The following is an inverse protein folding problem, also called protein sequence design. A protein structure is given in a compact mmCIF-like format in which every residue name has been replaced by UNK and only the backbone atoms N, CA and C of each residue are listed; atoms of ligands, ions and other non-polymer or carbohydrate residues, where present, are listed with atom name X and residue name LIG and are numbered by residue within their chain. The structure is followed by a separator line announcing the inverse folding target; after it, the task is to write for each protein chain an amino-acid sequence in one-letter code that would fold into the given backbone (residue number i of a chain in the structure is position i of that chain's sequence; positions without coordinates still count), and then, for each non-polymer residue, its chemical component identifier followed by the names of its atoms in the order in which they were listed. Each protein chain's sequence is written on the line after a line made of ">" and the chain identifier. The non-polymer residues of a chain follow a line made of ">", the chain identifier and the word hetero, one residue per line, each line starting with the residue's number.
data_IF_967741191278
#
_entry.id   IF_967741191278
#
_cell.length_a   1.000
_cell.length_b   1.000
_cell.length_c   1.000
_cell.angle_alpha   90.00
_cell.angle_beta   90.00
_cell.angle_gamma   90.00
#
_symmetry.space_group_name_H-M   'P 1'
#
loop_
_entity.id
_entity.type
_entity.pdbx_description
1 polymer ?
#
# COMPACT_ATOMS: atom_id res chain seq x y z
N UNK A 1 34.52 19.87 -15.38
CA UNK A 1 33.34 20.75 -15.89
C UNK A 1 32.08 20.26 -15.10
N UNK A 2 32.10 20.54 -13.50
CA UNK A 2 31.09 20.12 -12.82
C UNK A 2 29.88 21.32 -13.28
N UNK A 3 28.00 20.31 -13.13
CA UNK A 3 27.26 21.42 -13.25
C UNK A 3 27.18 21.46 -12.20
N UNK A 4 27.32 22.62 -11.43
CA UNK A 4 26.98 23.05 -9.86
C UNK A 4 25.74 23.91 -10.60
N UNK A 5 24.18 23.62 -10.29
CA UNK A 5 23.01 24.62 -10.55
C UNK A 5 22.79 25.76 -9.25
N UNK A 6 23.78 26.61 -9.70
CA UNK A 6 23.18 27.75 -9.25
C UNK A 6 22.03 28.52 -9.77
N UNK A 7 21.00 28.65 -10.03
CA UNK A 7 19.76 29.89 -9.72
C UNK A 7 18.81 29.40 -8.68
N UNK A 8 18.44 30.49 -8.78
CA UNK A 8 17.42 30.23 -7.34
C UNK A 8 16.06 30.79 -7.66
N UNK A 9 15.41 29.44 -7.64
CA UNK A 9 14.13 29.64 -8.38
C UNK A 9 13.14 28.69 -7.67
N UNK A 10 12.37 29.61 -6.84
CA UNK A 10 11.18 28.84 -5.82
C UNK A 10 10.08 28.05 -6.10
N UNK A 11 10.86 26.98 -6.11
CA UNK A 11 9.57 25.18 -6.79
C UNK A 11 10.51 24.48 -5.97
N UNK A 12 10.63 23.78 -5.02
CA UNK A 12 11.02 22.62 -4.44
C UNK A 12 12.34 22.22 -3.90
N UNK A 13 12.56 22.50 -2.72
CA UNK A 13 13.97 22.31 -1.67
C UNK A 13 14.47 20.94 -2.39
N UNK A 14 15.76 20.32 -2.85
CA UNK A 14 15.45 19.25 -3.08
C UNK A 14 17.36 18.91 -2.32
N UNK A 15 16.76 17.67 -0.90
CA UNK A 15 17.98 17.83 -0.13
C UNK A 15 18.72 16.39 -0.64
N UNK A 16 20.34 16.22 -0.84
CA UNK A 16 20.90 15.25 -1.12
C UNK A 16 21.61 14.61 -0.24
N UNK A 17 20.99 13.18 -0.08
CA UNK A 17 21.78 12.31 1.17
C UNK A 17 23.39 11.57 -0.39
N UNK A 18 24.73 11.78 0.60
CA UNK A 18 25.57 10.72 0.44
C UNK A 18 25.78 9.55 0.38
N UNK A 19 25.20 8.46 -0.21
CA UNK A 19 25.48 7.29 0.16
C UNK A 19 26.81 7.19 0.45
N UNK A 20 27.17 6.43 1.16
CA UNK A 20 28.62 5.75 1.63
C UNK A 20 29.21 4.60 0.79
N UNK A 21 29.40 4.56 -0.14
CA UNK A 21 29.70 3.34 -0.91
C UNK A 21 30.82 3.69 -1.48
N UNK A 22 31.90 3.02 -1.48
CA UNK A 22 33.77 3.47 -1.80
C UNK A 22 33.80 3.38 -3.40
N UNK A 23 33.11 4.12 -4.44
CA UNK A 23 33.62 4.90 -5.52
C UNK A 23 32.73 4.86 -6.59
N UNK A 24 31.24 5.34 -5.97
CA UNK A 24 29.61 5.58 -6.61
C UNK A 24 29.39 6.66 -6.16
N UNK A 25 29.40 8.26 -6.38
CA UNK A 25 28.63 9.56 -6.16
C UNK A 25 27.34 9.29 -6.64
N UNK A 26 26.36 8.67 -6.12
CA UNK A 26 25.18 8.72 -6.67
C UNK A 26 24.39 9.79 -5.76
N UNK A 27 23.75 10.48 -6.15
CA UNK A 27 22.75 11.64 -6.08
C UNK A 27 21.54 11.10 -5.75
N UNK A 28 20.70 10.76 -4.61
CA UNK A 28 19.35 9.85 -4.88
C UNK A 28 18.32 11.11 -3.59
N UNK A 29 17.04 11.42 -4.36
CA UNK A 29 16.05 12.08 -3.72
C UNK A 29 15.44 11.22 -2.77
N UNK A 30 15.94 11.75 -1.50
CA UNK A 30 15.10 10.94 -0.76
C UNK A 30 13.56 11.23 -0.10
N UNK A 31 12.62 10.81 -1.09
CA UNK A 31 11.07 11.27 -0.60
C UNK A 31 10.54 11.33 0.17
N UNK A 32 10.66 10.46 1.29
CA UNK A 32 10.53 10.00 2.67
C UNK A 32 10.91 11.13 3.53
N UNK A 33 10.65 12.11 3.24
CA UNK A 33 11.17 12.89 4.61
C UNK A 33 10.35 13.17 5.62
N UNK A 34 9.10 12.75 5.93
CA UNK A 34 8.31 13.05 7.15
C UNK A 34 7.14 12.03 6.85
N UNK A 35 6.65 11.55 7.40
CA UNK A 35 5.82 10.43 7.89
C UNK A 35 4.16 10.94 6.94
N UNK A 36 3.84 12.03 6.86
CA UNK A 36 3.03 12.68 6.56
C UNK A 36 2.61 12.64 4.85
N UNK A 37 3.69 12.14 4.29
CA UNK A 37 4.00 11.94 2.41
C UNK A 37 3.14 10.71 2.42
N UNK A 38 2.73 10.17 3.05
CA UNK A 38 1.75 8.92 3.07
C UNK A 38 0.20 9.10 3.72
N UNK A 39 -0.52 8.52 2.83
CA UNK A 39 -1.82 8.95 3.38
C UNK A 39 -2.08 7.86 4.44
N UNK A 40 -3.79 7.61 4.43
CA UNK A 40 -4.14 6.86 5.82
C UNK A 40 -4.17 5.65 5.23
N UNK A 41 -4.01 4.92 6.38
CA UNK A 41 -3.42 3.79 6.45
C UNK A 41 -2.42 3.02 6.33
N UNK A 42 -1.23 4.27 5.74
CA UNK A 42 -0.05 3.58 5.58
C UNK A 42 0.97 3.10 6.11
N UNK A 43 2.05 2.15 6.70
CA UNK A 43 2.56 2.06 7.89
C UNK A 43 4.18 2.57 7.88
N UNK A 44 4.65 2.65 6.42
CA UNK A 44 5.86 3.36 6.25
C UNK A 44 6.23 4.15 4.83
N UNK A 45 7.11 4.90 4.80
CA UNK A 45 7.72 5.29 3.68
C UNK A 45 9.17 4.78 3.37
N UNK A 46 9.62 4.23 2.33
CA UNK A 46 10.65 4.00 1.70
C UNK A 46 10.94 4.23 0.25
N UNK A 47 11.82 4.82 0.02
CA UNK A 47 12.14 4.72 -1.09
C UNK A 47 12.62 3.38 -2.20
N UNK A 48 12.37 3.26 -3.44
CA UNK A 48 12.82 1.99 -4.42
C UNK A 48 14.21 2.00 -4.44
N UNK A 49 15.05 1.31 -5.42
CA UNK A 49 15.83 0.81 -5.76
C UNK A 49 16.34 2.24 -7.23
N UNK A 50 15.23 2.63 -7.63
CA UNK A 50 15.28 3.88 -8.53
C UNK A 50 14.89 5.21 -7.88
N UNK A 51 14.70 4.96 -6.48
CA UNK A 51 14.52 6.17 -5.69
C UNK A 51 12.84 6.96 -5.78
N UNK A 52 12.25 5.64 -6.27
CA UNK A 52 10.29 6.32 -5.97
C UNK A 52 10.03 6.08 -4.86
N UNK A 53 8.78 7.32 -4.57
CA UNK A 53 8.86 7.06 -3.51
C UNK A 53 7.69 5.71 -2.93
N UNK A 54 7.69 4.77 -2.20
CA UNK A 54 7.06 3.53 -1.95
C UNK A 54 6.24 4.02 -0.67
N UNK A 55 5.10 3.71 -0.25
CA UNK A 55 4.55 3.89 0.67
C UNK A 55 3.87 2.14 0.89
N UNK A 56 4.18 1.44 1.95
CA UNK A 56 3.82 0.28 2.21
C UNK A 56 2.30 0.53 3.42
N UNK A 57 1.37 -0.28 3.30
CA UNK A 57 0.33 -0.09 3.79
C UNK A 57 0.12 -1.06 4.64
N UNK A 58 -0.99 -0.85 5.95
CA UNK A 58 -1.97 -1.98 6.91
C UNK A 58 -1.84 -3.25 5.59
N UNK A 59 -1.98 -4.53 6.27
CA UNK A 59 -2.49 -5.72 5.64
C UNK A 59 -4.64 -5.19 5.69
N UNK A 60 -4.57 -5.89 4.48
CA UNK A 60 -5.87 -5.95 3.65
C UNK A 60 -5.74 -4.39 3.19
N UNK A 61 -4.94 -3.49 2.83
CA UNK A 61 -5.10 -2.06 2.16
C UNK A 61 -3.99 -1.86 1.43
N UNK A 62 -4.10 -1.52 -0.01
CA UNK A 62 -3.25 -0.90 -1.00
C UNK A 62 -3.32 0.11 -1.64
N UNK A 63 -1.87 0.71 -2.06
CA UNK A 63 -1.81 1.70 -3.00
C UNK A 63 -2.75 2.37 -4.19
N UNK A 64 -3.91 3.20 -4.45
CA UNK A 64 -4.83 3.07 -5.35
C UNK A 64 -3.62 4.15 -6.80
N UNK A 65 -3.17 5.18 -6.04
CA UNK A 65 -2.67 6.01 -6.92
C UNK A 65 -1.01 6.25 -6.36
N UNK A 66 -0.13 5.24 -7.12
CA UNK A 66 1.23 5.52 -6.70
C UNK A 66 2.20 6.67 -7.52
N UNK A 67 1.38 7.59 -7.88
CA UNK A 67 1.47 9.17 -8.35
C UNK A 67 1.51 10.08 -7.77
N UNK A 68 0.37 9.81 -7.21
CA UNK A 68 -0.28 10.95 -6.32
C UNK A 68 0.58 11.88 -5.69
N UNK A 69 0.44 12.71 -5.26
CA UNK A 69 1.11 13.68 -4.12
C UNK A 69 1.17 12.97 -3.09
N UNK A 70 -0.27 12.61 -2.61
CA UNK A 70 -0.55 11.99 -1.20
C UNK A 70 -0.82 10.35 -1.50
N UNK A 71 -0.05 9.27 -1.76
CA UNK A 71 -0.62 8.42 -2.10
C UNK A 71 -1.11 7.79 -0.57
N UNK A 72 -2.87 7.20 -0.87
CA UNK A 72 -3.31 6.82 0.04
C UNK A 72 -3.83 5.18 0.17
N UNK A 73 -3.68 4.37 0.79
CA UNK A 73 -3.83 2.94 1.56
C UNK A 73 -5.17 2.77 1.08
N UNK A 74 -5.98 2.49 0.11
CA UNK A 74 -7.41 1.90 0.19
C UNK A 74 -7.75 0.45 0.56
N UNK A 75 -8.34 0.18 1.30
CA UNK A 75 -9.55 -1.13 1.65
C UNK A 75 -9.24 -1.87 0.23
N UNK A 76 -8.63 -3.02 -0.01
CA UNK A 76 -8.79 -4.24 -0.64
C UNK A 76 -9.95 -4.65 -0.16
N UNK A 77 -10.87 -4.73 -1.20
CA UNK A 77 -12.46 -5.54 -1.33
C UNK A 77 -11.83 -6.69 -1.80
N UNK A 78 -12.00 -7.57 -0.99
CA UNK A 78 -11.36 -9.29 -1.39
C UNK A 78 -12.48 -9.92 -1.86
N UNK A 79 -13.86 -9.70 -1.53
CA UNK A 79 -15.25 -9.79 -1.92
C UNK A 79 -15.41 -9.44 -3.60
N UNK A 80 -14.81 -8.53 -4.33
CA UNK A 80 -15.00 -8.30 -5.25
C UNK A 80 -14.89 -9.60 -6.48
N UNK A 81 -13.79 -10.36 -5.89
CA UNK A 81 -13.67 -11.61 -6.74
C UNK A 81 -14.44 -12.91 -7.09
N UNK A 82 -14.66 -13.68 -7.53
CA UNK A 82 -15.57 -14.62 -7.60
C UNK A 82 -17.04 -14.12 -7.46
N UNK A 83 -17.39 -13.27 -8.19
CA UNK A 83 -18.85 -12.49 -8.58
C UNK A 83 -19.78 -12.08 -6.96
N UNK A 84 -18.31 -11.42 -6.33
CA UNK A 84 -18.92 -10.94 -4.95
C UNK A 84 -18.68 -11.42 -4.04
N UNK A 85 -18.21 -13.07 -3.98
CA UNK A 85 -17.91 -14.11 -3.16
C UNK A 85 -16.77 -13.92 -2.59
N UNK A 86 -15.55 -13.46 -2.97
CA UNK A 86 -14.08 -13.52 -3.03
C UNK A 86 -13.88 -14.85 -2.68
N UNK A 87 -13.29 -15.02 -1.60
CA UNK A 87 -12.71 -16.76 -1.11
C UNK A 87 -13.79 -17.47 -0.31
N UNK A 88 -15.28 -17.14 -0.33
CA UNK A 88 -15.99 -17.60 0.71
C UNK A 88 -17.12 -18.44 -0.25
N UNK A 89 -17.47 -19.57 0.43
CA UNK A 89 -18.59 -20.59 -0.28
C UNK A 89 -19.81 -20.04 -0.51
N UNK A 90 -19.97 -18.87 0.19
CA UNK A 90 -21.98 -18.67 0.59
C UNK A 90 -21.53 -17.01 0.54
N UNK A 91 -21.27 -16.20 1.42
CA UNK A 91 -22.03 -15.00 1.08
C UNK A 91 -20.28 -14.03 2.05
N UNK A 92 -19.95 -13.09 1.14
CA UNK A 92 -18.82 -12.30 1.44
C UNK A 92 -19.29 -11.10 2.16
N UNK A 93 -18.61 -10.43 2.81
CA UNK A 93 -19.16 -9.17 3.44
C UNK A 93 -17.37 -8.53 3.36
N UNK A 94 -17.32 -6.97 2.65
CA UNK A 94 -15.97 -7.04 2.63
C UNK A 94 -16.09 -5.60 4.61
N UNK A 95 -15.12 -5.85 5.07
CA UNK A 95 -14.48 -4.98 5.86
C UNK A 95 -13.52 -3.97 5.89
N UNK A 96 -13.18 -3.04 6.27
CA UNK A 96 -11.94 -2.79 6.60
C UNK A 96 -10.57 -3.06 7.42
N UNK A 97 -9.83 -3.78 6.38
CA UNK A 97 -8.92 -3.94 6.31
C UNK A 97 -8.94 -5.93 5.95
N UNK A 98 -10.27 -6.42 6.29
CA UNK A 98 -10.07 -7.56 6.08
C UNK A 98 -11.88 -8.35 5.85
N UNK A 99 -11.90 -9.36 5.47
CA UNK A 99 -13.52 -9.49 4.96
C UNK A 99 -14.23 -10.48 6.06
N UNK A 100 -15.50 -10.99 6.26
CA UNK A 100 -15.79 -11.88 6.66
C UNK A 100 -17.05 -12.66 5.55
N UNK A 101 -16.83 -14.00 5.92
CA UNK A 101 -18.12 -14.93 5.39
C UNK A 101 -19.07 -15.08 6.00
N UNK A 102 -19.90 -15.54 5.47
CA UNK A 102 -21.45 -16.04 6.23
C UNK A 102 -22.06 -16.98 5.40
N UNK A 103 -22.60 -18.40 5.55
CA UNK A 103 -23.20 -19.65 5.39
C UNK A 103 -24.67 -18.65 5.02
N UNK A 104 -25.47 -19.54 4.45
CA UNK A 104 -26.62 -19.38 4.52
C UNK A 104 -27.56 -20.20 5.03
N UNK A 105 -28.88 -20.29 5.25
CA UNK A 105 -29.50 -20.89 6.34
C UNK A 105 -29.43 -22.39 5.84
N UNK A 106 -29.29 -23.10 7.43
CA UNK A 106 -29.01 -24.63 7.11
C UNK A 106 -27.93 -25.48 7.26
N UNK A 107 -26.40 -23.97 6.78
CA UNK A 107 -24.96 -24.36 7.31
C UNK A 107 -24.29 -24.04 8.12
N UNK A 108 -23.36 -24.21 8.18
CA UNK A 108 -22.67 -23.44 9.90
C UNK A 108 -21.23 -23.35 9.01
N UNK A 109 -20.70 -22.11 9.18
CA UNK A 109 -19.36 -21.86 9.24
C UNK A 109 -17.82 -22.92 9.45
N UNK A 110 -17.15 -23.04 9.23
CA UNK A 110 -16.05 -24.23 8.97
C UNK A 110 -15.38 -23.57 9.60
N UNK A 111 -14.06 -23.95 10.78
CA UNK A 111 -12.97 -23.39 11.37
C UNK A 111 -12.47 -22.25 9.98
N UNK A 112 -11.96 -22.62 9.16
CA UNK A 112 -11.05 -21.88 7.99
C UNK A 112 -12.14 -20.25 8.24
N UNK A 113 -12.99 -20.32 8.49
CA UNK A 113 -13.92 -19.36 8.11
C UNK A 113 -14.39 -18.41 7.10
N UNK A 114 -14.33 -19.77 5.83
CA UNK A 114 -14.29 -19.26 4.86
C UNK A 114 -15.53 -20.17 4.30
N UNK A 115 -15.45 -21.61 4.67
CA UNK A 115 -16.12 -22.79 4.04
C UNK A 115 -17.47 -23.00 4.62
N UNK A 116 -18.37 -23.38 4.33
CA UNK A 116 -19.96 -23.69 4.74
C UNK A 116 -20.40 -25.41 4.81
N UNK A 117 -20.66 -25.80 5.76
CA UNK A 117 -21.18 -27.22 6.32
C UNK A 117 -22.08 -27.25 6.19
N UNK A 118 -23.19 -28.16 5.81
CA UNK A 118 -24.51 -28.48 5.94
C UNK A 118 -24.53 -29.21 7.36
N UNK A 119 -25.56 -29.18 8.21
CA UNK A 119 -25.90 -28.95 9.38
C UNK A 119 -27.06 -30.46 10.05
N UNK A 120 -27.40 -30.93 8.66
CA UNK A 120 -28.53 -32.48 8.47
C UNK A 120 -27.94 -33.49 7.90
#
# INVERSE_FOLDING_TARGET
>A
QDFIPNEIGFSTYRIWKKDSQPNVVNWRFDRCEKMDECGYKAISCKPDDAGYKVCNCQNGFTVKDINARNPSCTDIDECQSNNGNGDCDHNCMNSQGSYNCSCKEGFEIKSDRKSCQDIN
#
